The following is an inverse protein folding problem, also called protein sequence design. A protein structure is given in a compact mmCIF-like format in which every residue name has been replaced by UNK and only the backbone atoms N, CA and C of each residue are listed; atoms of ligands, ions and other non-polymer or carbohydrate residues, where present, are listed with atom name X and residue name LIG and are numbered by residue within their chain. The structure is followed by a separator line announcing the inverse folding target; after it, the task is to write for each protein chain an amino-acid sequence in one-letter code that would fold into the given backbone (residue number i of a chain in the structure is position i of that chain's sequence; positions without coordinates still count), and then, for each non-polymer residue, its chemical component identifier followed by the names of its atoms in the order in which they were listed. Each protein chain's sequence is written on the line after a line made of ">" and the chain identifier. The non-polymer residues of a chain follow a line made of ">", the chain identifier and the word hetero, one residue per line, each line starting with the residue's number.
data_IF_859623111741
#
_entry.id   IF_859623111741
#
_cell.length_a   1.000
_cell.length_b   1.000
_cell.length_c   1.000
_cell.angle_alpha   90.00
_cell.angle_beta   90.00
_cell.angle_gamma   90.00
#
_symmetry.space_group_name_H-M   'P 1'
#
loop_
_entity.id
_entity.type
_entity.pdbx_description
1 polymer ?
#
# COMPACT_ATOMS: atom_id res chain seq x y z
N UNK A 1 17.25 -19.34 -11.09
CA UNK A 1 16.55 -17.68 -11.22
C UNK A 1 17.11 -16.52 -11.21
N UNK A 2 16.80 -15.34 -11.60
CA UNK A 2 17.68 -14.46 -11.82
C UNK A 2 17.45 -13.71 -10.48
N UNK A 3 18.28 -12.62 -9.65
CA UNK A 3 17.84 -11.87 -9.04
C UNK A 3 16.90 -10.12 -9.44
N UNK A 4 15.92 -10.04 -8.90
CA UNK A 4 15.09 -9.12 -9.30
C UNK A 4 15.92 -7.84 -8.84
N UNK A 5 15.72 -6.56 -9.89
CA UNK A 5 15.89 -5.25 -8.94
C UNK A 5 14.45 -4.65 -8.54
N UNK A 6 15.04 -4.03 -7.51
CA UNK A 6 13.67 -3.17 -6.90
C UNK A 6 12.70 -2.46 -8.05
N UNK A 7 13.07 -2.25 -8.83
CA UNK A 7 11.86 -1.42 -9.68
C UNK A 7 11.10 -3.12 -10.44
N UNK A 8 11.46 -3.97 -10.38
CA UNK A 8 10.64 -4.90 -11.10
C UNK A 8 10.02 -5.63 -9.70
N UNK A 9 10.61 -5.70 -8.05
CA UNK A 9 9.83 -6.27 -7.42
C UNK A 9 8.62 -5.23 -7.28
N UNK A 10 9.34 -3.62 -7.06
CA UNK A 10 7.87 -2.81 -7.00
C UNK A 10 6.94 -3.19 -8.30
N UNK A 11 7.35 -3.48 -9.12
CA UNK A 11 6.13 -3.95 -9.95
C UNK A 11 5.49 -4.92 -10.01
N UNK A 12 5.85 -6.14 -9.59
CA UNK A 12 5.47 -7.30 -9.09
C UNK A 12 4.31 -7.19 -8.21
N UNK A 13 4.78 -5.92 -6.59
CA UNK A 13 3.76 -5.88 -5.78
C UNK A 13 2.60 -5.20 -6.34
N UNK A 14 3.13 -3.88 -7.14
CA UNK A 14 1.84 -2.62 -7.61
C UNK A 14 1.18 -3.63 -8.47
N UNK A 15 1.41 -4.82 -9.62
CA UNK A 15 0.67 -5.39 -10.11
C UNK A 15 -0.93 -6.27 -9.44
N UNK A 16 -0.44 -6.83 -8.25
CA UNK A 16 -0.97 -7.43 -6.90
C UNK A 16 -1.96 -6.63 -6.43
N UNK A 17 -1.56 -5.41 -5.92
CA UNK A 17 -2.35 -4.45 -5.23
C UNK A 17 -2.83 -3.93 -5.98
N UNK A 18 -2.94 -3.44 -7.14
CA UNK A 18 -4.31 -2.87 -8.66
C UNK A 18 -5.12 -4.15 -8.49
N UNK A 19 -4.86 -5.13 -8.68
CA UNK A 19 -5.95 -6.49 -8.42
C UNK A 19 -6.75 -6.22 -7.20
N UNK A 20 -6.09 -5.70 -6.32
CA UNK A 20 -6.63 -5.89 -4.94
C UNK A 20 -7.68 -4.74 -4.96
N UNK A 21 -6.98 -3.53 -5.08
CA UNK A 21 -7.84 -2.24 -4.61
C UNK A 21 -8.62 -1.79 -6.39
N UNK A 22 -8.78 -2.46 -6.76
CA UNK A 22 -9.60 -2.56 -8.49
C UNK A 22 -11.50 -2.53 -7.31
N UNK A 23 -11.70 -1.58 -7.60
CA UNK A 23 -13.69 -1.71 -6.94
C UNK A 23 -13.49 -1.17 -5.58
N UNK A 24 -12.71 -1.31 -4.76
CA UNK A 24 -12.53 -1.04 -3.76
C UNK A 24 -12.17 0.60 -2.77
N UNK A 25 -11.50 1.07 -3.72
CA UNK A 25 -11.34 2.37 -3.34
C UNK A 25 -11.82 3.16 -4.31
N UNK A 26 -12.20 4.67 -4.06
CA UNK A 26 -12.73 5.57 -5.35
C UNK A 26 -11.78 6.22 -6.18
N UNK A 27 -10.38 6.14 -5.86
CA UNK A 27 -9.09 6.65 -6.59
C UNK A 27 -8.22 5.61 -7.24
N UNK A 28 -7.32 5.62 -7.46
CA UNK A 28 -6.08 5.13 -8.12
C UNK A 28 -4.90 4.58 -6.99
N UNK A 29 -4.24 3.26 -7.69
CA UNK A 29 -2.77 3.36 -7.07
C UNK A 29 -1.84 3.74 -8.01
N UNK A 30 -1.19 4.21 -7.15
CA UNK A 30 0.34 5.01 -7.72
C UNK A 30 1.32 4.39 -7.23
N UNK A 31 2.50 4.50 -7.95
CA UNK A 31 3.74 4.64 -7.45
C UNK A 31 4.16 6.17 -6.17
N UNK A 32 5.33 6.16 -5.71
CA UNK A 32 5.74 7.13 -4.63
C UNK A 32 6.15 8.05 -6.15
N UNK A 33 5.81 9.44 -5.37
CA UNK A 33 6.13 10.77 -6.37
C UNK A 33 4.94 10.73 -7.46
N UNK A 34 3.98 9.69 -7.95
CA UNK A 34 2.92 9.64 -8.81
C UNK A 34 1.51 10.52 -8.57
N UNK A 35 1.22 10.03 -7.14
CA UNK A 35 -0.05 10.90 -6.97
C UNK A 35 -0.27 12.26 -7.81
N UNK A 36 -0.95 13.03 -7.95
CA UNK A 36 -1.21 14.12 -8.17
C UNK A 36 -1.61 14.89 -7.01
N UNK A 37 -0.95 15.97 -6.49
CA UNK A 37 -0.88 16.85 -5.50
C UNK A 37 -2.21 17.34 -4.90
N UNK A 38 -3.00 17.65 -5.78
CA UNK A 38 -4.34 18.20 -5.46
C UNK A 38 -5.07 17.00 -5.41
N UNK A 39 -5.26 15.92 -5.83
CA UNK A 39 -5.91 14.65 -6.01
C UNK A 39 -6.63 14.84 -4.69
N UNK A 40 -8.15 14.84 -4.63
CA UNK A 40 -9.05 14.72 -3.58
C UNK A 40 -9.68 13.38 -3.66
N UNK A 41 -9.24 12.40 -4.22
CA UNK A 41 -9.71 11.20 -4.37
C UNK A 41 -9.67 10.23 -3.12
N UNK A 42 -10.05 9.10 -3.46
CA UNK A 42 -9.61 8.03 -1.95
C UNK A 42 -8.37 6.97 -2.90
N UNK A 43 -7.25 7.81 -2.70
CA UNK A 43 -6.17 7.04 -3.21
C UNK A 43 -5.40 6.35 -2.49
N UNK A 44 -4.33 5.66 -3.15
CA UNK A 44 -3.51 4.71 -2.69
C UNK A 44 -1.92 4.76 -3.28
N UNK A 45 -0.75 5.05 -2.36
CA UNK A 45 0.36 4.95 -2.62
C UNK A 45 1.29 3.99 -2.45
N UNK A 46 1.96 3.34 -2.97
CA UNK A 46 2.93 2.07 -2.80
C UNK A 46 4.46 2.89 -2.95
N UNK A 47 5.29 3.10 -1.60
CA UNK A 47 6.63 2.54 -1.77
C UNK A 47 7.43 1.29 -1.28
N UNK A 48 8.40 0.60 -1.89
CA UNK A 48 9.03 -0.66 -1.56
C UNK A 48 10.59 -0.21 -1.47
N UNK A 49 11.46 -0.96 -0.59
CA UNK A 49 12.70 -0.83 -0.21
C UNK A 49 12.90 -2.12 -0.15
N UNK A 50 14.45 -2.15 -0.50
CA UNK A 50 14.45 -3.77 -0.54
C UNK A 50 15.87 -3.83 0.07
N UNK A 51 16.32 -5.19 0.48
CA UNK A 51 17.67 -5.72 1.15
C UNK A 51 17.90 -6.89 0.54
N UNK A 52 19.25 -7.44 0.58
CA UNK A 52 19.71 -8.25 0.41
C UNK A 52 19.64 -8.70 -0.81
N UNK A 53 20.67 -9.50 -1.51
CA UNK A 53 21.17 -9.40 -2.99
C UNK A 53 21.70 -11.11 -3.27
N UNK A 54 21.30 -12.09 -2.65
CA UNK A 54 21.61 -13.08 -2.94
C UNK A 54 20.20 -14.31 -3.05
N UNK A 55 20.27 -15.48 -2.44
CA UNK A 55 19.20 -16.35 -2.99
C UNK A 55 17.92 -15.37 -2.02
N UNK A 56 18.04 -14.83 -1.11
CA UNK A 56 16.81 -14.40 -0.58
C UNK A 56 16.46 -12.78 -0.33
N UNK A 57 15.77 -11.91 -0.88
CA UNK A 57 15.76 -10.91 -1.36
C UNK A 57 14.37 -10.10 -0.05
N UNK A 58 14.75 -9.81 0.52
CA UNK A 58 13.98 -9.26 1.96
C UNK A 58 13.14 -7.47 1.48
N UNK A 59 12.53 -7.26 1.89
CA UNK A 59 12.40 -5.97 2.07
C UNK A 59 10.73 -5.54 2.42
N UNK A 60 10.23 -4.34 2.06
CA UNK A 60 9.31 -3.86 3.26
C UNK A 60 8.50 -2.77 2.08
N UNK A 61 6.89 -3.35 1.46
CA UNK A 61 6.34 -2.50 1.05
C UNK A 61 5.42 -1.40 2.23
N UNK A 62 5.59 -0.16 1.87
CA UNK A 62 4.61 0.85 2.42
C UNK A 62 3.57 1.22 1.42
N UNK A 63 2.15 1.06 2.26
CA UNK A 63 1.04 1.33 1.05
C UNK A 63 0.51 3.06 2.23
N UNK A 64 0.21 3.91 1.12
CA UNK A 64 -0.34 4.78 2.49
C UNK A 64 -1.86 4.75 1.44
N UNK A 65 -3.00 4.74 2.60
CA UNK A 65 -4.36 4.73 1.32
C UNK A 65 -4.93 6.48 2.05
N UNK A 66 -4.89 7.06 1.64
CA UNK A 66 -5.76 8.48 1.43
C UNK A 66 -7.32 8.66 1.85
N UNK A 67 -7.61 8.86 2.83
CA UNK A 67 -9.05 9.05 2.85
C UNK A 67 -9.20 10.23 2.89
N UNK A 68 -10.41 10.63 2.31
CA UNK A 68 -10.89 12.26 1.95
C UNK A 68 -11.37 12.66 3.20
N UNK A 69 -11.49 13.33 3.54
CA UNK A 69 -12.53 13.95 4.96
C UNK A 69 -14.19 14.36 4.59
N UNK A 70 -14.67 14.41 5.18
CA UNK A 70 -16.27 14.81 4.70
C UNK A 70 -16.84 16.10 6.03
N UNK A 71 -18.23 16.12 4.91
CA UNK A 71 -18.57 17.23 5.68
C UNK A 71 -19.76 16.71 6.79
N UNK A 72 -19.90 16.69 7.87
CA UNK A 72 -20.37 16.29 8.43
C UNK A 72 -21.80 17.18 9.32
N UNK A 73 -21.83 18.03 8.67
CA UNK A 73 -22.78 19.53 9.14
C UNK A 73 -21.94 20.52 9.31
N UNK A 74 -20.87 20.46 10.15
CA UNK A 74 -20.46 21.62 11.12
C UNK A 74 -19.57 22.80 10.44
N UNK A 75 -20.05 22.54 8.85
CA UNK A 75 -19.15 23.76 8.53
C UNK A 75 -17.95 23.96 7.64
N UNK A 76 -17.48 22.67 8.11
CA UNK A 76 -16.13 22.41 7.63
C UNK A 76 -15.75 20.63 7.71
N UNK A 77 -14.69 20.15 6.82
CA UNK A 77 -14.03 19.43 6.64
C UNK A 77 -13.75 18.47 7.90
N UNK A 78 -14.07 17.72 8.20
CA UNK A 78 -13.46 16.17 9.45
C UNK A 78 -13.11 14.93 9.08
N UNK A 79 -12.34 14.46 9.57
CA UNK A 79 -11.88 13.08 9.33
C UNK A 79 -13.44 11.76 9.20
N UNK A 80 -13.09 10.76 8.16
CA UNK A 80 -14.26 10.50 7.85
C UNK A 80 -13.75 8.76 8.56
N UNK A 81 -14.35 8.96 9.82
CA UNK A 81 -13.69 8.07 10.83
C UNK A 81 -14.43 6.60 10.71
N UNK A 82 -15.28 6.12 10.05
CA UNK A 82 -16.15 5.20 9.48
C UNK A 82 -14.82 4.70 8.20
N UNK A 83 -14.56 5.43 7.41
CA UNK A 83 -14.06 4.60 6.51
C UNK A 83 -12.27 4.89 6.56
N UNK A 84 -12.02 5.39 7.89
CA UNK A 84 -10.93 5.26 7.71
C UNK A 84 -10.81 3.67 8.47
N UNK A 85 -11.33 3.09 9.33
CA UNK A 85 -11.28 2.19 9.94
C UNK A 85 -11.60 1.35 9.06
N UNK A 86 -12.82 1.10 7.84
CA UNK A 86 -12.98 0.33 6.78
C UNK A 86 -11.77 -0.27 6.21
N UNK A 87 -10.95 0.90 5.53
CA UNK A 87 -9.34 1.49 5.05
C UNK A 87 -8.58 0.59 5.94
N UNK A 88 -8.36 0.52 7.39
CA UNK A 88 -7.50 -0.03 8.13
C UNK A 88 -7.80 -1.58 7.85
N UNK A 89 -9.11 -2.07 8.06
CA UNK A 89 -9.39 -3.23 8.19
C UNK A 89 -8.60 -4.09 6.85
N UNK A 90 -8.15 -3.29 5.74
CA UNK A 90 -7.86 -3.60 4.61
C UNK A 90 -6.40 -4.71 4.31
N UNK A 91 -6.04 -4.41 5.76
CA UNK A 91 -4.44 -5.11 5.87
C UNK A 91 -4.56 -6.26 5.94
N UNK A 92 -5.55 -7.53 6.67
CA UNK A 92 -5.44 -8.29 6.44
C UNK A 92 -5.22 -9.19 4.95
N UNK A 93 -6.88 -8.81 4.59
CA UNK A 93 -6.86 -8.94 2.92
C UNK A 93 -6.20 -8.91 2.02
N UNK A 94 -5.34 -7.71 2.20
CA UNK A 94 -3.80 -7.26 1.33
C UNK A 94 -2.78 -8.34 1.22
N UNK A 95 -2.53 -8.76 2.56
CA UNK A 95 -1.64 -9.92 3.00
C UNK A 95 -2.30 -11.23 2.05
N UNK A 96 -3.46 -12.02 2.47
CA UNK A 96 -3.97 -12.85 1.82
C UNK A 96 -3.68 -12.37 0.60
N UNK A 97 -4.03 -11.36 -0.36
CA UNK A 97 -4.13 -11.49 -1.92
C UNK A 97 -2.78 -11.41 -2.47
N UNK A 98 -1.85 -10.35 -1.59
CA UNK A 98 -0.51 -10.58 -2.33
C UNK A 98 0.15 -11.91 -2.20
N UNK A 99 -0.14 -13.26 -0.76
CA UNK A 99 0.26 -14.36 -1.15
C UNK A 99 -0.52 -15.26 -2.23
N UNK A 100 -1.56 -15.00 -2.47
CA UNK A 100 -2.52 -15.56 -3.58
C UNK A 100 -1.76 -14.94 -5.00
N UNK A 101 -1.39 -14.27 -5.03
CA UNK A 101 -0.96 -13.26 -6.35
C UNK A 101 0.09 -14.00 -7.09
N UNK A 102 1.19 -14.05 -5.99
CA UNK A 102 2.67 -14.59 -6.61
C UNK A 102 3.26 -15.45 -5.47
N UNK A 103 3.41 -16.90 -5.76
CA UNK A 103 4.06 -17.46 -4.86
C UNK A 103 5.10 -17.38 -4.57
N UNK A 104 6.17 -16.72 -5.46
CA UNK A 104 7.65 -16.52 -5.07
C UNK A 104 7.88 -15.87 -4.30
N UNK A 105 6.62 -14.99 -4.01
CA UNK A 105 6.80 -14.15 -2.49
C UNK A 105 5.95 -14.38 -1.52
N UNK A 106 6.57 -14.19 -0.27
CA UNK A 106 6.22 -14.10 1.32
C UNK A 106 5.58 -13.13 1.74
N UNK A 107 4.44 -12.91 2.36
CA UNK A 107 3.88 -11.32 2.33
C UNK A 107 3.44 -11.51 4.27
N UNK A 108 3.97 -10.94 4.94
CA UNK A 108 3.24 -10.79 6.43
C UNK A 108 3.44 -8.94 6.84
N UNK A 109 2.10 -8.59 7.41
CA UNK A 109 2.53 -7.69 8.41
C UNK A 109 3.52 -7.07 8.99
N UNK A 110 4.38 -6.30 9.16
CA UNK A 110 5.34 -5.48 9.73
C UNK A 110 4.40 -4.89 10.94
N UNK A 111 3.80 -4.30 10.71
CA UNK A 111 2.69 -3.44 11.82
C UNK A 111 0.99 -3.21 11.55
N UNK A 112 0.73 -3.15 12.55
CA UNK A 112 -0.81 -2.95 12.98
C UNK A 112 -0.75 -1.59 12.04
N UNK A 113 -1.87 -1.71 11.31
CA UNK A 113 -2.40 -0.31 10.41
C UNK A 113 -2.51 1.00 11.22
N UNK A 114 -1.91 2.15 10.58
CA UNK A 114 -2.23 3.18 11.88
C UNK A 114 -2.44 4.56 10.62
N UNK A 115 -3.50 5.57 11.32
CA UNK A 115 -3.72 6.61 10.78
C UNK A 115 -2.37 7.38 11.14
N UNK A 116 -2.36 9.06 9.47
CA UNK A 116 -1.78 9.71 9.77
C UNK A 116 -2.40 10.91 9.07
N UNK A 117 -2.04 12.22 9.53
CA UNK A 117 -2.13 12.91 8.76
C UNK A 117 -1.19 13.75 8.27
N UNK A 118 -1.51 14.29 6.40
CA UNK A 118 -0.67 14.91 5.93
C UNK A 118 -0.92 16.19 6.16
N UNK A 119 -0.18 16.79 7.08
CA UNK A 119 -0.13 18.06 7.47
C UNK A 119 0.20 19.26 5.93
N UNK A 120 0.59 18.74 4.85
CA UNK A 120 0.95 19.80 3.56
C UNK A 120 -0.08 20.01 3.12
N UNK A 121 -1.22 18.65 3.28
CA UNK A 121 -2.64 18.97 2.45
C UNK A 121 -3.41 18.78 2.90
N UNK A 122 -3.42 18.37 4.56
CA UNK A 122 -4.62 18.68 5.23
C UNK A 122 -5.90 17.15 5.05
N UNK A 123 -4.67 16.11 4.32
CA UNK A 123 -5.52 14.88 4.25
C UNK A 123 -5.11 13.73 5.20
N UNK A 124 -5.78 12.90 5.65
CA UNK A 124 -5.96 11.77 6.43
C UNK A 124 -4.99 10.54 5.60
N UNK A 125 -4.55 9.98 5.97
CA UNK A 125 -4.47 8.68 5.41
C UNK A 125 -3.76 7.19 6.18
N UNK A 126 -4.14 6.10 5.70
CA UNK A 126 -3.75 4.50 6.95
C UNK A 126 -2.84 4.62 5.87
N UNK A 127 -1.62 4.00 6.77
CA UNK A 127 -0.08 3.19 6.43
C UNK A 127 -0.57 2.19 7.00
N UNK A 128 0.14 1.02 5.59
CA UNK A 128 0.09 -0.24 6.22
C UNK A 128 1.40 -0.75 5.53
N UNK A 129 2.14 -1.55 6.51
CA UNK A 129 3.43 -1.69 6.68
C UNK A 129 3.59 -3.20 6.41
N UNK A 130 3.96 -3.74 5.55
CA UNK A 130 4.15 -5.07 5.18
C UNK A 130 5.72 -5.46 4.85
N UNK A 131 6.29 -6.62 5.28
CA UNK A 131 7.48 -7.12 4.87
C UNK A 131 7.34 -8.14 4.05
N UNK A 132 8.32 -8.42 3.08
CA UNK A 132 8.04 -9.55 2.28
C UNK A 132 9.49 -9.90 2.22
N UNK A 133 9.94 -11.31 1.67
CA UNK A 133 10.94 -11.94 1.03
C UNK A 133 10.19 -12.87 -0.38
N UNK A 134 11.07 -12.94 -1.16
CA UNK A 134 11.20 -13.17 -2.75
C UNK A 134 12.54 -14.52 -2.38
N UNK A 135 12.01 -15.75 -2.33
CA UNK A 135 13.34 -17.00 -3.11
C UNK A 135 14.02 -16.87 -4.16
N UNK A 136 14.78 -17.14 -4.14
CA UNK A 136 15.39 -16.60 -5.45
C UNK A 136 16.59 -18.18 -5.49
N UNK A 137 16.16 -19.28 -6.54
CA UNK A 137 17.27 -20.04 -6.75
C UNK A 137 17.93 -20.08 -8.33
N UNK A 138 19.48 -20.62 -7.90
CA UNK A 138 20.23 -20.79 -8.86
C UNK A 138 19.97 -22.09 -9.50
N UNK A 139 19.76 -22.39 -10.81
CA UNK A 139 19.75 -23.30 -11.47
C UNK A 139 20.22 -23.56 -12.67
#
# INVERSE_FOLDING_TARGET
>A
MAIKGTPQIEQDIYDALEAFFGGRIGGSLYEEGCRPLDSKLEDAVITVSTAGAEQIQEGKAKINIYVPDIDNGSGHPVPHKDRIQEVSDFAEPIIEALNDYDTDYKFKLDKAAKEYINHENKQHFVNISIEFKRITFNT
#
